data_IF_110613730064
#
_entry.id   IF_110613730064
#
_cell.length_a   1.000
_cell.length_b   1.000
_cell.length_c   1.000
_cell.angle_alpha   90.00
_cell.angle_beta   90.00
_cell.angle_gamma   90.00
#
_symmetry.space_group_name_H-M   'P 1'
#
loop_
_entity.id
_entity.type
_entity.pdbx_description
1 polymer ?
#
# COMPACT_ATOMS: atom_id res chain seq x y z
N UNK A 1 25.71 10.70 -12.28
CA UNK A 1 26.25 10.85 -13.61
C UNK A 1 27.69 10.88 -13.40
N UNK A 2 28.32 11.12 -14.53
CA UNK A 2 29.82 12.08 -14.95
C UNK A 2 29.80 13.34 -14.26
N UNK A 3 30.82 13.51 -13.72
CA UNK A 3 30.87 15.15 -12.87
C UNK A 3 30.50 15.55 -11.07
N UNK A 4 29.87 14.05 -10.57
CA UNK A 4 29.44 13.79 -9.30
C UNK A 4 30.62 14.38 -8.59
N UNK A 5 31.37 13.56 -8.95
CA UNK A 5 32.56 13.42 -8.06
C UNK A 5 33.15 14.88 -7.83
N UNK A 6 33.23 15.74 -8.81
CA UNK A 6 33.70 17.25 -9.04
C UNK A 6 32.69 17.89 -8.46
N UNK A 7 31.61 17.99 -7.84
CA UNK A 7 30.53 18.77 -7.53
C UNK A 7 31.52 19.47 -6.25
N UNK A 8 31.58 21.03 -5.83
CA UNK A 8 32.01 21.75 -4.97
C UNK A 8 30.90 21.70 -3.97
N UNK A 9 30.96 20.41 -2.84
CA UNK A 9 29.74 20.73 -1.79
C UNK A 9 30.37 21.37 -0.55
N UNK A 10 31.31 22.73 -0.38
CA UNK A 10 31.28 23.60 0.69
C UNK A 10 30.18 23.80 0.92
N UNK A 11 29.55 24.54 -0.13
CA UNK A 11 27.88 25.26 0.38
C UNK A 11 27.33 24.58 1.24
N UNK A 12 27.35 23.32 1.38
CA UNK A 12 26.74 22.59 2.97
C UNK A 12 27.77 22.34 4.10
N UNK A 13 28.67 22.86 4.04
CA UNK A 13 29.51 22.61 4.89
C UNK A 13 29.50 24.09 6.36
N UNK A 14 28.63 24.59 5.62
CA UNK A 14 28.40 26.39 6.44
C UNK A 14 26.87 26.15 7.14
N UNK A 15 26.19 24.94 6.60
CA UNK A 15 24.51 24.73 7.13
C UNK A 15 25.04 24.00 8.70
N UNK A 16 25.20 24.73 9.82
CA UNK A 16 24.95 24.42 11.14
C UNK A 16 23.42 24.67 11.51
N UNK A 17 23.47 23.08 12.53
CA UNK A 17 22.32 22.75 12.60
C UNK A 17 22.19 23.57 14.45
N UNK A 18 21.09 24.86 14.14
CA UNK A 18 20.79 25.67 14.89
C UNK A 18 19.91 25.13 15.78
N UNK A 19 19.35 24.09 16.13
CA UNK A 19 19.02 23.45 17.76
C UNK A 19 19.41 22.37 17.68
N UNK A 20 18.01 21.17 18.87
CA UNK A 20 18.10 20.33 18.68
C UNK A 20 17.69 19.56 17.47
N UNK A 21 18.04 18.04 17.30
CA UNK A 21 17.27 17.39 16.20
C UNK A 21 15.76 17.13 16.73
N UNK A 22 14.85 17.23 16.15
CA UNK A 22 13.42 17.22 16.37
C UNK A 22 13.31 15.88 16.61
N UNK A 23 13.03 15.07 17.96
CA UNK A 23 12.57 13.98 18.49
C UNK A 23 11.64 13.36 17.56
N UNK A 24 12.24 12.13 16.58
CA UNK A 24 11.27 11.54 16.06
C UNK A 24 10.22 10.44 16.56
N UNK A 25 9.20 11.15 16.92
CA UNK A 25 8.22 10.64 17.65
C UNK A 25 7.48 9.31 16.92
N UNK A 26 7.59 8.09 17.34
CA UNK A 26 7.34 7.03 16.21
C UNK A 26 5.71 7.74 16.40
N UNK A 27 4.87 7.43 15.03
CA UNK A 27 3.61 7.63 15.04
C UNK A 27 3.21 6.39 14.97
N UNK A 28 2.92 6.47 16.72
CA UNK A 28 2.24 5.53 17.36
C UNK A 28 0.65 4.93 15.93
N UNK A 29 -0.23 3.84 15.91
CA UNK A 29 -1.30 4.40 14.95
C UNK A 29 -2.43 3.89 15.97
N UNK A 30 -3.46 5.02 16.06
CA UNK A 30 -4.07 5.43 16.90
C UNK A 30 -4.89 4.23 16.61
N UNK A 31 -4.71 3.87 17.68
CA UNK A 31 -5.95 2.50 17.73
C UNK A 31 -7.38 2.87 18.56
N UNK A 32 -8.06 3.05 17.80
CA UNK A 32 -9.65 3.63 17.80
C UNK A 32 -9.66 4.72 17.09
N UNK A 33 -10.92 4.85 16.81
CA UNK A 33 -11.82 5.97 16.00
C UNK A 33 -12.85 4.93 15.13
N UNK A 34 -13.21 5.11 13.80
CA UNK A 34 -14.29 4.82 13.23
C UNK A 34 -13.19 3.52 12.01
N UNK A 35 -14.15 2.67 11.91
CA UNK A 35 -13.14 1.80 10.58
C UNK A 35 -13.42 2.35 9.54
N UNK A 36 -14.77 2.96 9.33
CA UNK A 36 -15.14 3.84 8.12
C UNK A 36 -15.23 5.03 7.77
N UNK A 37 -14.73 5.49 7.28
CA UNK A 37 -15.01 6.73 7.10
C UNK A 37 -15.73 7.02 5.76
N UNK A 38 -16.54 7.88 5.49
CA UNK A 38 -17.19 8.47 4.13
C UNK A 38 -17.29 10.13 4.28
N UNK A 39 -16.75 10.42 3.02
CA UNK A 39 -16.53 11.97 2.97
C UNK A 39 -17.68 11.89 1.97
N UNK A 40 -18.35 13.14 2.11
CA UNK A 40 -20.14 12.91 1.63
C UNK A 40 -19.51 14.30 -0.01
N UNK A 41 -19.93 13.09 -1.35
CA UNK A 41 -19.52 14.28 -2.19
C UNK A 41 -20.94 14.39 -2.52
N UNK A 42 -22.20 14.89 -2.99
CA UNK A 42 -23.26 14.82 -3.37
C UNK A 42 -23.34 14.56 -4.86
N UNK A 43 -22.87 15.11 -5.38
CA UNK A 43 -22.03 15.48 -7.54
C UNK A 43 -21.51 13.85 -7.83
N UNK A 44 -20.71 13.29 -6.74
CA UNK A 44 -20.59 11.92 -7.22
C UNK A 44 -20.99 11.20 -7.96
N UNK A 45 -20.39 10.54 -9.32
CA UNK A 45 -20.93 9.32 -10.15
C UNK A 45 -20.07 7.89 -9.34
N UNK A 46 -18.94 8.52 -8.79
CA UNK A 46 -18.17 7.31 -8.29
C UNK A 46 -17.75 7.51 -7.13
N UNK A 47 -17.87 6.46 -6.18
CA UNK A 47 -17.16 6.04 -4.58
C UNK A 47 -15.67 5.77 -5.31
N UNK A 48 -15.10 6.91 -4.61
CA UNK A 48 -13.49 6.14 -4.47
C UNK A 48 -13.02 5.57 -2.98
N UNK A 49 -11.82 4.45 -3.03
CA UNK A 49 -12.14 3.77 -1.87
C UNK A 49 -10.57 3.64 -1.75
N UNK A 50 -10.31 3.61 -0.17
CA UNK A 50 -8.70 3.47 0.19
C UNK A 50 -9.26 2.56 1.48
N UNK A 51 -8.52 1.22 1.03
CA UNK A 51 -8.60 0.77 2.49
C UNK A 51 -7.14 0.39 2.99
N UNK A 52 -6.51 0.69 4.20
CA UNK A 52 -5.26 0.59 4.74
C UNK A 52 -5.09 0.12 5.77
N UNK A 53 -3.84 -0.41 6.11
CA UNK A 53 -3.19 -0.34 7.85
C UNK A 53 -2.02 -0.27 7.65
N UNK A 54 -1.50 -0.24 8.77
CA UNK A 54 -0.06 -0.14 8.84
C UNK A 54 0.44 -1.39 8.76
N UNK A 55 1.65 -1.96 8.41
CA UNK A 55 2.10 -3.10 8.15
C UNK A 55 3.69 -2.26 8.51
N UNK A 56 4.52 -3.75 8.13
CA UNK A 56 6.48 -3.67 8.27
C UNK A 56 6.54 -2.44 7.64
N UNK A 57 7.85 -2.02 7.80
CA UNK A 57 8.79 -1.33 6.71
C UNK A 57 10.08 -2.22 6.08
N UNK A 58 10.48 -1.63 5.22
CA UNK A 58 11.74 -2.19 4.14
C UNK A 58 12.84 -2.69 4.94
N UNK A 59 13.04 -2.59 6.40
CA UNK A 59 14.06 -3.38 7.00
C UNK A 59 13.89 -4.62 7.75
N UNK A 60 12.29 -5.04 7.62
CA UNK A 60 11.82 -5.95 8.15
C UNK A 60 12.38 -7.18 7.02
N UNK A 61 12.64 -8.17 7.48
CA UNK A 61 13.16 -9.62 6.68
C UNK A 61 12.15 -9.84 5.68
N UNK A 62 10.78 -9.87 6.51
CA UNK A 62 9.67 -10.41 5.78
C UNK A 62 9.18 -9.58 4.76
N UNK A 63 9.46 -7.93 4.43
CA UNK A 63 9.37 -6.90 3.53
C UNK A 63 9.07 -7.49 2.12
N UNK A 64 10.17 -8.11 1.56
CA UNK A 64 10.37 -8.88 0.06
C UNK A 64 8.50 -9.80 0.12
N UNK A 65 8.60 -10.51 0.61
CA UNK A 65 7.51 -11.79 1.43
C UNK A 65 6.09 -10.59 0.86
N UNK A 66 5.83 -9.54 1.87
CA UNK A 66 4.83 -8.95 1.80
C UNK A 66 4.21 -8.28 0.26
N UNK A 67 5.41 -7.44 0.04
CA UNK A 67 5.51 -6.71 -1.44
C UNK A 67 5.17 -7.64 -2.30
N UNK A 68 5.68 -9.47 -2.43
CA UNK A 68 4.60 -10.39 -3.09
C UNK A 68 3.34 -10.52 -3.09
N UNK A 69 3.07 -10.19 -1.89
CA UNK A 69 1.48 -11.15 -1.13
C UNK A 69 1.04 -9.61 -1.48
N UNK A 70 0.81 -9.15 -1.38
CA UNK A 70 0.13 -7.43 -1.47
C UNK A 70 0.01 -7.16 -3.90
N UNK A 71 1.19 -7.88 -4.08
CA UNK A 71 1.23 -7.60 -5.67
C UNK A 71 0.37 -9.03 -6.18
N UNK A 72 0.15 -10.02 -5.56
CA UNK A 72 -0.63 -11.27 -5.92
C UNK A 72 -1.94 -10.96 -5.72
N UNK A 73 -2.38 -10.32 -4.39
CA UNK A 73 -3.68 -9.95 -3.98
C UNK A 73 -4.33 -8.66 -4.89
N UNK A 74 -3.58 -7.55 -4.97
CA UNK A 74 -4.15 -6.51 -5.96
C UNK A 74 -3.26 -5.67 -6.89
N UNK A 75 -1.64 -6.21 -7.13
CA UNK A 75 -0.71 -5.60 -7.59
C UNK A 75 -0.34 -5.88 -9.14
N UNK A 76 -1.14 -6.58 -9.41
CA UNK A 76 -0.84 -6.68 -10.97
C UNK A 76 -2.33 -7.00 -11.50
N UNK A 77 -2.35 -7.03 -13.01
CA UNK A 77 -3.28 -6.85 -13.79
C UNK A 77 -4.22 -8.32 -13.90
N UNK A 78 -3.71 -9.15 -13.45
CA UNK A 78 -4.39 -10.73 -13.10
C UNK A 78 -4.26 -10.73 -11.57
N UNK A 79 -4.37 -10.00 -10.67
CA UNK A 79 -4.47 -10.22 -9.15
C UNK A 79 -5.67 -10.47 -8.54
N UNK A 80 -5.65 -11.40 -7.31
CA UNK A 80 -6.99 -11.61 -6.77
C UNK A 80 -8.24 -10.60 -6.92
N UNK A 81 -7.97 -9.40 -6.44
CA UNK A 81 -8.52 -8.42 -6.77
C UNK A 81 -9.24 -7.85 -7.69
N UNK A 82 -8.48 -7.97 -8.98
CA UNK A 82 -8.89 -7.22 -10.62
C UNK A 82 -9.31 -8.53 -11.10
N UNK A 83 -9.04 -9.78 -11.17
CA UNK A 83 -10.24 -11.16 -11.34
C UNK A 83 -11.41 -11.35 -10.84
N UNK A 84 -12.04 -10.68 -9.53
CA UNK A 84 -12.82 -10.85 -9.13
C UNK A 84 -13.54 -9.38 -9.45
N UNK A 85 -13.04 -8.23 -8.87
CA UNK A 85 -13.88 -6.76 -9.05
C UNK A 85 -14.25 -6.25 -10.41
N UNK A 86 -12.81 -6.74 -11.37
CA UNK A 86 -12.71 -6.59 -12.57
C UNK A 86 -13.24 -7.46 -13.36
N UNK A 87 -12.60 -8.35 -13.67
CA UNK A 87 -12.99 -9.45 -14.87
C UNK A 87 -14.29 -9.94 -14.89
N UNK A 88 -14.98 -9.92 -13.75
CA UNK A 88 -15.91 -11.55 -12.96
C UNK A 88 -16.97 -10.42 -12.83
N UNK A 89 -16.76 -9.32 -12.30
CA UNK A 89 -17.95 -8.87 -12.04
C UNK A 89 -18.15 -6.82 -12.70
N UNK A 90 -16.82 -6.54 -13.37
CA UNK A 90 -17.44 -5.62 -14.18
C UNK A 90 -17.42 -4.01 -13.55
N UNK A 91 -17.36 -4.20 -12.21
CA UNK A 91 -17.63 -3.04 -11.38
C UNK A 91 -16.50 -2.05 -11.36
N UNK A 92 -14.98 -2.20 -11.62
CA UNK A 92 -14.11 -1.52 -11.48
C UNK A 92 -13.11 -1.28 -13.55
N UNK A 93 -12.57 -0.21 -13.34
CA UNK A 93 -11.36 -0.82 -14.66
C UNK A 93 -10.26 -0.74 -14.23
N UNK A 94 -9.98 -1.10 -12.53
CA UNK A 94 -8.64 -1.56 -11.86
C UNK A 94 -8.72 -1.20 -10.35
N UNK A 95 -8.21 -2.02 -9.72
CA UNK A 95 -7.99 -2.37 -8.55
C UNK A 95 -6.25 -2.50 -7.86
N UNK A 96 -5.82 -1.52 -7.14
CA UNK A 96 -4.88 -1.65 -6.99
C UNK A 96 -4.42 -1.94 -5.65
N UNK A 97 -3.24 -2.60 -5.24
CA UNK A 97 -2.93 -3.09 -3.88
C UNK A 97 -1.77 -3.03 -4.00
N UNK A 98 -1.23 -2.74 -3.00
CA UNK A 98 0.31 -2.12 -2.51
C UNK A 98 1.01 -1.89 -1.15
N UNK A 99 2.43 -2.09 -1.01
CA UNK A 99 2.83 -1.93 0.30
C UNK A 99 3.89 -1.03 0.25
N UNK A 100 3.81 0.04 1.03
CA UNK A 100 4.69 0.88 0.82
C UNK A 100 5.55 1.23 2.41
N UNK A 101 6.61 2.21 2.36
CA UNK A 101 7.93 1.79 3.46
C UNK A 101 7.20 3.14 4.06
N UNK A 102 7.49 3.40 5.36
CA UNK A 102 7.17 4.42 5.99
C UNK A 102 8.30 4.47 7.05
N UNK A 103 8.89 5.70 7.51
CA UNK A 103 10.15 5.94 8.53
C UNK A 103 10.56 5.08 9.68
N UNK A 104 8.88 4.48 10.08
CA UNK A 104 8.53 3.81 11.57
C UNK A 104 7.96 2.31 11.32
N UNK A 105 7.83 1.96 9.68
CA UNK A 105 7.53 0.73 9.17
C UNK A 105 6.41 0.91 7.81
N UNK A 106 5.53 0.22 8.01
CA UNK A 106 4.63 0.36 5.94
C UNK A 106 3.57 0.76 6.72
N UNK A 107 2.87 0.69 5.03
CA UNK A 107 1.53 1.27 5.03
C UNK A 107 1.15 0.14 4.27
N UNK A 108 0.09 -0.93 3.78
CA UNK A 108 -0.34 -1.25 2.82
C UNK A 108 -2.19 -0.75 2.43
N UNK A 109 -1.81 -0.93 0.90
CA UNK A 109 -3.15 0.04 0.78
C UNK A 109 -3.66 -0.77 -0.55
N UNK A 110 -4.96 -0.51 -0.37
CA UNK A 110 -5.76 -1.33 -1.29
C UNK A 110 -6.48 0.13 -1.69
N UNK A 111 -6.26 0.75 -3.32
CA UNK A 111 -7.01 1.66 -4.29
C UNK A 111 -8.05 1.36 -5.08
N UNK A 112 -9.31 1.96 -5.18
CA UNK A 112 -10.03 1.87 -6.39
C UNK A 112 -11.09 2.55 -6.80
N UNK A 113 -11.46 2.64 -8.03
CA UNK A 113 -12.98 3.69 -7.96
C UNK A 113 -13.77 2.78 -8.54
N UNK A 114 -15.12 2.91 -7.77
CA UNK A 114 -16.01 2.17 -8.42
C UNK A 114 -17.65 3.30 -9.07
N UNK A 115 -18.36 2.65 -9.62
CA UNK A 115 -19.88 3.14 -9.77
C UNK A 115 -20.30 3.27 -8.23
N UNK A 116 -21.39 4.07 -8.54
CA UNK A 116 -21.62 4.37 -7.08
C UNK A 116 -22.73 3.24 -6.39
N UNK A 117 -23.71 3.33 -7.64
CA UNK A 117 -24.73 1.83 -7.47
C UNK A 117 -23.82 0.50 -6.67
N UNK A 118 -22.53 0.36 -7.35
CA UNK A 118 -21.76 -0.99 -6.59
C UNK A 118 -20.67 -1.03 -5.61
N UNK A 119 -20.44 0.38 -5.26
CA UNK A 119 -19.11 0.89 -4.21
C UNK A 119 -19.15 -0.08 -3.46
N UNK A 120 -20.48 0.34 -2.09
CA UNK A 120 -20.51 -0.73 -1.14
C UNK A 120 -20.66 -2.15 -1.56
N UNK A 121 -20.94 -2.67 -1.97
CA UNK A 121 -20.92 -4.20 -2.92
C UNK A 121 -19.35 -4.41 -3.10
N UNK A 122 -18.67 -3.36 -3.92
CA UNK A 122 -17.20 -4.04 -4.09
C UNK A 122 -16.29 -3.95 -2.99
N UNK A 123 -16.71 -2.55 -1.75
CA UNK A 123 -16.04 -2.43 -0.65
C UNK A 123 -16.01 -3.85 -0.13
N UNK A 124 -17.27 -4.40 0.29
CA UNK A 124 -17.86 -5.81 1.05
C UNK A 124 -16.14 -6.85 0.64
N UNK A 125 -16.76 -6.87 -1.36
CA UNK A 125 -16.25 -8.12 -1.85
C UNK A 125 -14.53 -7.62 -1.54
N UNK A 126 -13.96 -6.72 -1.39
CA UNK A 126 -12.41 -6.46 -1.17
C UNK A 126 -12.09 -6.90 -0.15
N UNK A 127 -12.57 -6.61 0.64
CA UNK A 127 -12.69 -6.94 2.19
C UNK A 127 -12.60 -8.70 2.55
N UNK A 128 -13.68 -9.03 1.50
CA UNK A 128 -14.00 -10.75 2.17
C UNK A 128 -12.65 -11.30 1.30
N UNK A 129 -12.05 -10.68 0.25
CA UNK A 129 -10.56 -11.00 -0.32
C UNK A 129 -9.83 -11.01 0.27
N UNK A 130 -9.50 -10.31 1.14
CA UNK A 130 -7.97 -9.11 2.02
C UNK A 130 -8.32 -10.55 3.65
N UNK A 131 -9.27 -10.86 3.57
CA UNK A 131 -9.64 -11.14 5.23
C UNK A 131 -9.72 -12.92 5.15
N UNK A 132 -9.67 -13.00 3.57
CA UNK A 132 -10.24 -14.65 3.24
C UNK A 132 -9.07 -16.06 3.84
N UNK A 133 -9.21 -17.08 4.37
CA UNK A 133 -8.28 -18.20 4.34
C UNK A 133 -8.18 -18.45 3.37
N UNK A 134 -8.36 -18.34 2.50
CA UNK A 134 -7.75 -19.22 1.27
C UNK A 134 -6.26 -18.61 0.80
N UNK A 135 -5.42 -19.80 0.95
CA UNK A 135 -3.69 -18.94 0.18
C UNK A 135 -3.85 -19.04 -0.67
N UNK A 136 -2.85 -17.81 -0.90
CA UNK A 136 -2.06 -17.52 -2.35
C UNK A 136 -1.72 -18.60 -3.26
N UNK A 137 -1.89 -18.87 -4.43
CA UNK A 137 -1.76 -20.20 -5.14
C UNK A 137 0.21 -19.57 -5.55
N UNK A 138 0.60 -20.96 -6.14
CA UNK A 138 2.19 -20.85 -6.38
C UNK A 138 2.28 -19.71 -7.98
N UNK A 139 1.10 -19.88 -8.92
CA UNK A 139 0.61 -18.95 -9.74
C UNK A 139 0.76 -17.39 -9.71
N UNK A 140 -0.47 -17.51 -8.78
CA UNK A 140 -0.02 -16.07 -8.30
C UNK A 140 0.71 -15.04 -7.47
N UNK A 141 0.94 -15.86 -6.96
CA UNK A 141 2.83 -15.73 -6.22
C UNK A 141 3.57 -15.59 -7.50
N UNK A 142 4.22 -16.08 -8.04
CA UNK A 142 4.94 -16.54 -9.00
C UNK A 142 5.15 -15.22 -10.23
N UNK A 143 3.15 -14.95 -10.63
CA UNK A 143 3.27 -13.51 -11.64
C UNK A 143 3.49 -12.58 -10.40
N UNK A 144 2.94 -12.39 -9.44
CA UNK A 144 3.24 -11.11 -9.14
C UNK A 144 5.10 -11.08 -8.72
N UNK A 145 5.42 -11.52 -8.40
CA UNK A 145 7.38 -11.64 -8.34
C UNK A 145 7.89 -11.58 -9.50
N UNK A 146 7.24 -12.33 -10.88
CA UNK A 146 8.26 -11.85 -12.11
C UNK A 146 7.65 -10.54 -12.71
N UNK A 147 6.52 -10.03 -12.46
CA UNK A 147 5.73 -8.65 -12.21
C UNK A 147 6.65 -7.44 -11.29
N UNK A 148 7.10 -7.87 -10.24
CA UNK A 148 8.22 -6.63 -9.37
C UNK A 148 9.02 -7.16 -9.87
N UNK A 149 10.29 -7.88 -10.07
CA UNK A 149 11.18 -7.60 -10.66
C UNK A 149 11.40 -7.43 -11.99
N UNK A 150 10.63 -7.44 -13.32
CA UNK A 150 10.54 -6.61 -14.47
C UNK A 150 10.05 -5.28 -14.49
N UNK A 151 9.65 -4.75 -13.51
CA UNK A 151 9.03 -3.52 -13.43
C UNK A 151 10.26 -2.36 -13.07
N UNK A 152 11.05 -3.54 -11.59
CA UNK A 152 12.06 -2.85 -10.96
C UNK A 152 13.23 -1.75 -11.57
N UNK A 153 13.84 -1.98 -12.66
CA UNK A 153 14.68 -1.04 -13.51
C UNK A 153 13.98 0.26 -14.00
N UNK A 154 12.86 -0.01 -13.89
CA UNK A 154 12.36 1.40 -14.30
C UNK A 154 12.21 2.37 -13.21
N UNK A 155 12.37 1.65 -12.02
CA UNK A 155 12.38 3.01 -10.84
C UNK A 155 13.92 3.33 -10.56
N UNK A 156 14.78 3.44 -11.35
CA UNK A 156 15.89 3.52 -11.74
C UNK A 156 16.28 4.23 -12.92
N UNK A 157 15.57 4.40 -13.50
CA UNK A 157 16.49 5.00 -15.00
C UNK A 157 16.66 6.73 -15.35
N UNK A 158 16.50 7.10 -14.06
CA UNK A 158 16.98 8.29 -14.39
C UNK A 158 18.03 8.86 -12.89
N UNK A 159 18.35 9.47 -13.11
CA UNK A 159 19.82 10.05 -12.47
C UNK A 159 18.53 10.88 -10.77
N UNK A 160 17.38 11.38 -11.16
CA UNK A 160 16.67 12.03 -9.79
C UNK A 160 16.17 11.05 -9.37
N UNK A 161 15.46 9.79 -10.16
CA UNK A 161 14.85 8.31 -9.21
C UNK A 161 16.13 7.82 -8.48
N UNK A 162 16.88 7.76 -9.04
CA UNK A 162 18.45 7.05 -8.13
C UNK A 162 18.75 7.29 -6.84
N UNK A 163 18.46 9.00 -7.13
CA UNK A 163 19.26 10.14 -5.98
C UNK A 163 17.85 9.75 -4.88
N UNK A 164 16.25 9.53 -5.22
CA UNK A 164 15.46 10.04 -4.68
C UNK A 164 15.51 8.73 -3.75
N UNK A 165 15.67 7.41 -4.48
CA UNK A 165 15.97 6.01 -3.24
C UNK A 165 16.87 6.04 -2.96
N UNK A 166 18.07 6.46 -3.18
CA UNK A 166 19.60 6.44 -2.03
C UNK A 166 18.59 7.46 -1.13
N UNK A 167 18.23 8.78 -1.01
CA UNK A 167 18.23 9.67 -0.17
C UNK A 167 17.03 8.63 1.03
N UNK A 168 16.28 8.16 0.15
CA UNK A 168 15.01 7.23 1.31
C UNK A 168 15.93 6.51 1.87
N UNK A 169 17.03 5.04 1.05
CA UNK A 169 17.12 4.42 1.99
C UNK A 169 18.03 4.59 3.10
N UNK A 170 18.95 5.80 2.73
CA UNK A 170 19.52 6.60 3.88
C UNK A 170 18.94 6.87 5.02
N UNK A 171 17.63 7.36 5.06
CA UNK A 171 17.00 8.05 6.09
C UNK A 171 16.27 6.81 6.44
N UNK A 172 16.11 5.21 6.17
CA UNK A 172 15.71 4.14 6.59
C UNK A 172 16.85 3.64 7.17
N UNK A 173 18.16 4.11 7.32
CA UNK A 173 18.95 3.59 8.27
C UNK A 173 19.61 2.09 7.01
N UNK A 174 19.19 2.16 5.75
CA UNK A 174 19.73 1.05 5.36
C UNK A 174 21.09 1.91 4.09
N UNK A 175 22.08 0.57 3.60
CA UNK A 175 23.29 0.90 2.57
C UNK A 175 22.18 0.58 1.21
N UNK A 176 22.91 1.95 0.42
CA UNK A 176 22.49 2.12 -1.08
C UNK A 176 22.10 0.59 -2.00
N UNK A 177 23.00 -0.35 -1.38
CA UNK A 177 23.37 -1.57 -1.89
C UNK A 177 21.89 -2.52 -1.44
N UNK A 178 20.97 -2.14 -0.35
CA UNK A 178 20.32 -2.67 -0.03
C UNK A 178 18.90 -3.39 -1.63
N UNK A 179 19.25 -2.22 -2.41
CA UNK A 179 18.47 -2.80 -3.32
C UNK A 179 18.50 -3.87 -4.38
N UNK A 180 19.78 -4.50 -4.42
CA UNK A 180 20.10 -5.39 -5.16
C UNK A 180 20.01 -6.94 -4.05
N UNK A 181 19.89 -7.08 -2.99
CA UNK A 181 19.66 -7.63 -1.57
C UNK A 181 18.16 -7.42 -1.86
N UNK A 182 17.21 -6.59 -1.67
CA UNK A 182 16.15 -6.89 -1.89
C UNK A 182 15.26 -7.37 -3.54
N UNK A 183 15.71 -7.06 -3.88
CA UNK A 183 15.46 -7.81 -5.59
C UNK A 183 15.52 -8.92 -5.73
N UNK A 184 17.00 -9.10 -5.07
CA UNK A 184 17.02 -10.77 -4.64
C UNK A 184 16.35 -11.58 -3.79
N UNK A 185 16.06 -11.29 -2.60
CA UNK A 185 14.81 -11.90 -1.81
C UNK A 185 13.45 -11.64 -2.61
N UNK A 186 12.93 -11.00 -3.45
CA UNK A 186 11.81 -10.61 -4.14
C UNK A 186 12.08 -11.68 -4.73
N UNK A 187 13.24 -11.68 -5.76
CA UNK A 187 12.70 -13.23 -6.75
C UNK A 187 12.83 -14.49 -5.97
N UNK A 188 13.31 -14.61 -4.37
CA UNK A 188 13.20 -15.41 -4.40
C UNK A 188 12.16 -16.33 -3.24
N UNK A 189 11.01 -15.51 -3.34
CA UNK A 189 9.58 -14.96 -2.69
C UNK A 189 9.19 -17.09 -3.37
N UNK A 190 8.35 -17.52 -2.31
CA UNK A 190 7.32 -18.41 -2.95
C UNK A 190 6.12 -18.58 -2.21
N UNK A 191 5.09 -19.40 -2.63
CA UNK A 191 3.70 -19.33 -1.74
C UNK A 191 3.84 -19.59 -0.17
N UNK A 192 4.64 -20.83 -0.20
CA UNK A 192 4.83 -21.28 0.97
C UNK A 192 6.35 -21.86 1.19
N UNK A 193 6.51 -22.57 2.36
CA UNK A 193 7.78 -23.44 2.69
C UNK A 193 8.67 -23.00 3.00
N UNK A 194 8.43 -21.38 3.22
CA UNK A 194 9.69 -20.72 3.68
C UNK A 194 9.38 -20.04 5.05
N UNK A 195 10.51 -19.25 5.82
CA UNK A 195 9.97 -18.77 6.91
C UNK A 195 9.42 -17.23 6.83
N UNK A 196 9.52 -16.51 5.43
CA UNK A 196 8.99 -15.44 5.10
C UNK A 196 8.74 -15.89 3.42
N UNK A 197 7.62 -16.35 3.19
CA UNK A 197 6.47 -16.97 2.24
C UNK A 197 5.30 -16.00 2.08
N UNK A 198 5.00 -15.72 0.88
CA UNK A 198 3.97 -14.83 0.49
C UNK A 198 2.89 -15.33 1.50
N UNK A 199 2.17 -15.79 1.79
CA UNK A 199 1.16 -16.42 2.52
C UNK A 199 1.59 -16.25 4.01
N UNK A 200 2.77 -16.58 4.24
CA UNK A 200 3.31 -16.29 5.98
C UNK A 200 3.42 -14.51 5.93
N UNK A 201 3.37 -14.06 5.28
CA UNK A 201 3.51 -12.68 5.55
C UNK A 201 2.39 -11.95 5.36
N UNK A 202 1.64 -12.40 4.21
CA UNK A 202 -0.21 -12.40 4.37
C UNK A 202 -0.79 -12.17 5.79
N UNK A 203 -0.85 -13.35 5.85
CA UNK A 203 -1.34 -13.96 7.81
C UNK A 203 -0.84 -12.94 8.74
N UNK A 204 0.51 -12.59 8.64
CA UNK A 204 1.11 -12.18 9.96
C UNK A 204 0.68 -10.98 9.75
N UNK A 205 1.60 -9.86 8.56
CA UNK A 205 1.17 -8.41 8.56
C UNK A 205 -0.25 -7.59 8.06
N UNK A 206 -0.96 -8.73 7.83
CA UNK A 206 -2.54 -7.80 7.17
C UNK A 206 -3.31 -8.62 8.14
N UNK A 207 -3.51 -8.11 8.94
CA UNK A 207 -4.66 -8.29 9.65
C UNK A 207 -5.96 -8.17 9.70
N UNK A 208 -6.76 -8.64 9.38
CA UNK A 208 -8.04 -8.21 8.88
C UNK A 208 -8.97 -7.42 9.63
N UNK A 209 -8.96 -7.41 11.04
CA UNK A 209 -9.01 -6.27 12.21
C UNK A 209 -8.66 -4.79 12.01
N UNK A 210 -7.08 -4.84 11.87
CA UNK A 210 -6.65 -3.56 11.19
C UNK A 210 -7.17 -2.76 10.20
N UNK A 211 -7.46 -3.35 9.43
CA UNK A 211 -8.03 -2.12 8.53
C UNK A 211 -8.93 -1.21 7.91
N UNK A 212 -8.69 -0.21 7.70
CA UNK A 212 -9.56 1.45 7.78
C UNK A 212 -9.83 1.66 6.46
N UNK A 213 -10.91 2.28 6.46
CA UNK A 213 -11.46 2.48 5.25
C UNK A 213 -12.12 3.60 4.81
N UNK A 214 -11.41 4.42 4.35
CA UNK A 214 -11.54 5.46 3.50
C UNK A 214 -12.47 5.93 2.36
N UNK A 215 -13.81 6.35 2.25
CA UNK A 215 -14.72 6.36 1.05
C UNK A 215 -15.11 7.71 1.15
N UNK A 216 -14.69 8.46 -0.38
CA UNK A 216 -14.96 9.44 -1.43
C UNK A 216 -16.46 9.27 -2.27
N UNK A 217 -17.63 9.48 -1.89
CA UNK A 217 -18.96 9.39 -2.41
C UNK A 217 -20.05 10.07 -2.63
N UNK A 218 -21.04 9.77 -2.67
CA UNK A 218 -22.17 10.55 -2.38
C UNK A 218 -22.56 9.80 -1.14
N UNK A 219 -22.75 10.10 -0.09
CA UNK A 219 -23.28 9.99 1.41
C UNK A 219 -24.57 8.62 1.17
N UNK A 220 -25.85 9.73 0.43
CA UNK A 220 -27.43 9.27 0.52
C UNK A 220 -27.67 7.92 0.18
N UNK A 221 -26.74 7.52 -0.76
CA UNK A 221 -26.60 5.94 -1.57
C UNK A 221 -25.31 4.78 -0.96
N UNK A 222 -24.58 5.95 -0.27
CA UNK A 222 -22.80 4.87 0.53
C UNK A 222 -23.63 4.39 1.34
N UNK A 223 -24.25 5.24 2.40
CA UNK A 223 -24.04 5.01 3.82
C UNK A 223 -25.41 3.86 4.06
N UNK A 224 -26.48 3.89 4.00
CA UNK A 224 -27.52 2.66 3.87
C UNK A 224 -26.56 1.86 3.23
N UNK A 225 -26.58 1.57 1.69
CA UNK A 225 -25.78 0.66 1.38
C UNK A 225 -24.64 -0.52 2.16
N UNK A 226 -23.70 0.63 2.59
CA UNK A 226 -22.77 -0.02 3.37
C UNK A 226 -23.43 -0.42 5.14
N UNK A 227 -24.44 0.44 5.07
CA UNK A 227 -24.51 -0.48 6.84
C UNK A 227 -25.23 -1.98 6.72
N UNK A 228 -26.55 -2.24 5.57
CA UNK A 228 -26.68 -3.33 5.09
C UNK A 228 -25.23 -4.83 5.36
N UNK A 229 -24.23 -4.22 4.49
CA UNK A 229 -23.09 -5.13 4.54
C UNK A 229 -22.23 -4.75 6.12
N UNK A 230 -22.72 -4.19 7.30
CA UNK A 230 -22.05 -4.47 8.34
C UNK A 230 -20.53 -3.00 8.28
N UNK A 231 -20.47 -2.35 7.43
CA UNK A 231 -20.16 -1.78 7.27
C UNK A 231 -20.45 0.05 7.94
N UNK A 232 -20.46 -0.28 8.90
CA UNK A 232 -21.25 1.15 9.68
C UNK A 232 -20.34 2.46 9.38
N UNK A 233 -20.86 3.28 8.73
CA UNK A 233 -19.47 4.41 8.04
C UNK A 233 -20.06 6.21 8.88
N UNK A 234 -19.07 6.47 9.18
CA UNK A 234 -18.90 7.83 9.67
C UNK A 234 -18.54 9.32 8.56
N UNK A 235 -20.23 9.36 8.47
CA UNK A 235 -20.22 10.68 7.67
C UNK A 235 -19.71 11.77 7.65
N UNK A 236 -18.61 12.15 6.94
CA UNK A 236 -17.91 13.21 6.57
C UNK A 236 -18.04 14.38 6.67
N UNK A 237 -17.74 15.68 6.66
CA UNK A 237 -18.09 16.53 5.38
C UNK A 237 -16.96 17.36 5.06
N UNK A 238 -16.51 17.44 3.63
CA UNK A 238 -15.42 17.70 3.37
C UNK A 238 -14.41 19.04 3.92
N UNK A 239 -15.41 19.84 4.81
CA UNK A 239 -14.86 20.86 5.04
C UNK A 239 -14.48 21.21 6.03
N UNK A 240 -15.13 19.66 6.97
CA UNK A 240 -14.64 19.38 8.52
C UNK A 240 -13.37 18.52 8.22
N UNK A 241 -12.61 17.71 7.09
CA UNK A 241 -11.35 17.41 7.01
C UNK A 241 -10.40 18.37 7.36
N UNK A 242 -10.43 19.42 6.84
CA UNK A 242 -9.78 20.53 6.08
C UNK A 242 -9.59 21.77 7.49
N UNK A 243 -10.42 21.37 8.17
CA UNK A 243 -9.97 22.59 9.77
C UNK A 243 -9.52 21.49 10.52
#
# INVERSE_FOLDING_TARGET
>A
GEGVEDLDLSVFEQWTATGSAAEIVPATPRVGGPRVILVDRPDAVQADMRIQQATVGRAHPGWAALKVACGALGGTFGSRLNQVLREDKGWSYGVGMSARPLPDGGVATVAGSFRTEVGADAIAEALSILTSDDDLRDDEVDSARDHLVGIAPLQYDTAGSVAHQVAALVRAGLAPTWVDDHLAAVASVKADGQEWSANTAWRQFLNPDDWRIGICGRAEDLAPALAERGLEAVVVNPTEVLS
#
